data_IF_535451159671
#
_entry.id   IF_535451159671
#
_cell.length_a   1.000
_cell.length_b   1.000
_cell.length_c   1.000
_cell.angle_alpha   90.00
_cell.angle_beta   90.00
_cell.angle_gamma   90.00
#
_symmetry.space_group_name_H-M   'P 1'
#
loop_
_entity.id
_entity.type
_entity.pdbx_description
1 polymer ?
#
# COMPACT_ATOMS: atom_id res chain seq x y z
N UNK A 1 -11.16 2.91 -10.43
CA UNK A 1 -10.39 2.73 -9.55
C UNK A 1 -10.21 1.02 -10.09
N UNK A 2 -9.25 0.90 -10.17
CA UNK A 2 -8.70 -0.57 -10.48
C UNK A 2 -9.17 -1.29 -9.43
N UNK A 3 -9.51 -2.45 -9.69
CA UNK A 3 -9.77 -3.49 -8.13
C UNK A 3 -8.42 -3.92 -7.70
N UNK A 4 -7.90 -3.57 -6.87
CA UNK A 4 -7.27 -4.27 -6.14
C UNK A 4 -6.68 -6.02 -6.19
N UNK A 5 -5.75 -6.46 -6.61
CA UNK A 5 -5.79 -8.30 -7.00
C UNK A 5 -5.22 -8.26 -5.97
N UNK A 6 -5.46 -9.38 -5.58
CA UNK A 6 -5.12 -10.15 -4.23
C UNK A 6 -3.88 -11.50 -4.68
N UNK A 7 -2.84 -11.63 -4.28
CA UNK A 7 -1.81 -12.56 -4.25
C UNK A 7 -2.81 -13.64 -4.09
N UNK A 8 -2.59 -14.67 -5.48
CA UNK A 8 -2.78 -16.03 -5.29
C UNK A 8 -1.96 -16.98 -4.14
N UNK A 9 -0.67 -16.74 -3.88
CA UNK A 9 0.27 -17.52 -2.76
C UNK A 9 -0.02 -16.70 -2.16
N UNK A 10 -0.31 -17.40 -0.63
CA UNK A 10 -0.49 -16.64 0.72
C UNK A 10 0.12 -17.14 1.35
N UNK A 11 1.18 -16.67 3.10
CA UNK A 11 1.66 -17.40 3.78
C UNK A 11 0.70 -18.01 4.92
N UNK A 12 0.57 -18.79 5.58
CA UNK A 12 -0.30 -19.58 6.08
C UNK A 12 -0.56 -18.50 7.78
N UNK A 13 0.61 -18.33 7.80
CA UNK A 13 0.81 -17.51 8.71
C UNK A 13 1.75 -16.22 9.36
N UNK A 14 0.99 -15.15 9.89
CA UNK A 14 1.67 -14.39 10.22
C UNK A 14 1.59 -13.74 11.87
N UNK A 15 2.61 -13.27 12.38
CA UNK A 15 2.35 -12.77 13.61
C UNK A 15 3.56 -11.68 13.66
N UNK A 16 3.05 -10.51 14.38
CA UNK A 16 4.34 -9.50 14.38
C UNK A 16 5.45 -10.64 15.02
N UNK A 17 7.08 -9.78 14.86
CA UNK A 17 7.70 -10.13 15.29
C UNK A 17 7.89 -9.17 16.65
N UNK A 18 9.04 -9.38 18.01
CA UNK A 18 8.58 -9.15 19.31
C UNK A 18 8.59 -7.22 19.11
N UNK A 19 9.68 -7.25 18.22
CA UNK A 19 10.02 -5.59 18.20
C UNK A 19 8.71 -4.58 17.34
N UNK A 20 8.16 -5.15 16.25
CA UNK A 20 7.19 -4.71 15.67
C UNK A 20 5.96 -4.89 16.83
N UNK A 21 6.12 -6.19 17.50
CA UNK A 21 5.02 -6.40 18.23
C UNK A 21 4.98 -5.27 20.05
N UNK A 22 5.72 -5.00 20.60
CA UNK A 22 6.00 -3.54 21.14
C UNK A 22 5.94 -2.86 20.58
N UNK A 23 5.79 -1.96 19.20
CA UNK A 23 5.62 -1.08 18.43
C UNK A 23 4.01 -0.59 18.15
N UNK A 24 3.45 -2.18 17.88
CA UNK A 24 1.80 -2.40 17.74
C UNK A 24 0.94 -1.90 19.10
N UNK A 25 1.72 -2.83 20.64
CA UNK A 25 1.18 -1.65 21.59
C UNK A 25 1.01 -0.43 21.74
N UNK A 26 2.39 0.00 21.78
CA UNK A 26 2.48 1.67 21.80
C UNK A 26 1.43 2.19 20.89
N UNK A 27 1.03 1.74 19.64
CA UNK A 27 0.48 2.67 18.44
C UNK A 27 -1.00 2.58 19.31
N UNK A 28 -1.54 1.47 19.78
CA UNK A 28 -2.77 1.16 20.00
C UNK A 28 -3.14 1.94 21.32
N UNK A 29 -1.88 2.08 22.49
CA UNK A 29 -2.29 3.28 23.81
C UNK A 29 -2.35 4.50 23.24
N UNK A 30 -1.99 5.10 21.84
CA UNK A 30 -2.61 6.81 21.54
C UNK A 30 -3.84 6.69 20.74
N UNK A 31 -4.35 5.65 21.60
CA UNK A 31 -6.29 5.42 21.21
C UNK A 31 -7.12 5.71 22.54
N UNK A 32 -7.59 6.50 22.54
CA UNK A 32 -8.32 6.08 24.03
C UNK A 32 -9.28 5.14 24.13
N UNK A 33 -9.90 4.81 25.26
CA UNK A 33 -10.11 3.21 25.61
C UNK A 33 -11.54 3.05 24.65
N UNK A 34 -11.65 1.67 23.95
CA UNK A 34 -12.84 1.63 23.52
C UNK A 34 -12.73 2.16 21.82
N UNK A 35 -11.54 3.13 21.34
CA UNK A 35 -10.79 3.76 19.99
C UNK A 35 -9.65 3.01 20.04
N UNK A 36 -9.49 1.41 20.17
CA UNK A 36 -7.96 1.30 19.91
C UNK A 36 -8.44 0.26 18.24
N UNK A 37 -9.37 0.06 18.06
CA UNK A 37 -10.01 -0.66 16.60
C UNK A 37 -9.38 0.44 15.64
N UNK A 38 -9.18 2.26 15.75
CA UNK A 38 -8.68 3.30 14.94
C UNK A 38 -7.49 2.89 14.52
N UNK A 39 -6.82 2.22 15.42
CA UNK A 39 -5.60 1.87 14.92
C UNK A 39 -4.59 1.25 13.43
N UNK A 40 -5.79 0.17 13.41
CA UNK A 40 -6.01 -0.38 12.20
C UNK A 40 -5.05 -0.56 11.03
N UNK A 41 -5.04 1.05 10.44
CA UNK A 41 -4.31 1.40 9.49
C UNK A 41 -2.69 1.44 9.86
N UNK A 42 -2.13 1.77 10.90
CA UNK A 42 -1.36 2.20 11.26
C UNK A 42 -0.79 0.54 11.74
N UNK A 43 -1.64 -0.40 12.00
CA UNK A 43 -0.74 -1.69 12.29
C UNK A 43 -1.22 -2.50 11.03
N UNK A 44 -1.74 -1.68 10.10
CA UNK A 44 -1.56 -2.67 8.39
C UNK A 44 0.23 -2.44 7.94
N UNK A 45 0.44 -0.84 8.03
CA UNK A 45 1.50 -0.57 7.61
C UNK A 45 2.55 -1.00 8.20
N UNK A 46 2.39 -1.19 9.77
CA UNK A 46 3.77 -2.30 10.00
C UNK A 46 3.59 -3.77 9.70
N UNK A 47 2.66 -4.11 9.19
CA UNK A 47 2.49 -5.60 8.93
C UNK A 47 3.22 -5.93 7.88
N UNK A 48 2.91 -4.69 6.58
CA UNK A 48 3.29 -4.18 5.22
C UNK A 48 4.86 -4.17 5.40
N UNK A 49 5.47 -3.59 6.07
CA UNK A 49 6.53 -3.24 6.57
C UNK A 49 7.49 -4.72 6.66
N UNK A 50 7.04 -5.33 7.45
CA UNK A 50 7.39 -6.58 8.27
C UNK A 50 7.26 -8.02 6.88
N UNK A 51 6.58 -7.65 5.76
CA UNK A 51 6.13 -8.80 5.05
C UNK A 51 6.76 -8.46 3.64
N UNK A 52 7.84 -7.79 3.72
CA UNK A 52 8.65 -7.59 2.38
C UNK A 52 7.43 -6.40 1.32
N UNK A 53 7.22 -5.72 2.21
CA UNK A 53 6.11 -4.67 1.70
C UNK A 53 5.01 -4.93 1.14
N UNK A 54 4.26 -5.73 1.38
CA UNK A 54 3.09 -6.56 1.02
C UNK A 54 2.20 -6.93 2.06
N UNK A 55 0.74 -6.86 2.15
CA UNK A 55 -0.14 -7.71 3.19
C UNK A 55 -1.04 -8.88 3.02
N UNK A 56 -0.26 -9.92 3.12
CA UNK A 56 -1.37 -11.34 3.19
C UNK A 56 -2.73 -11.39 3.98
N UNK A 57 -3.03 -12.02 3.58
CA UNK A 57 -4.75 -12.36 4.57
C UNK A 57 -4.21 -12.90 5.93
N UNK A 58 -3.34 -13.49 5.98
CA UNK A 58 -2.80 -13.57 7.15
C UNK A 58 -2.81 -12.91 8.24
N UNK A 59 -1.94 -11.49 7.31
CA UNK A 59 -1.98 -10.76 8.42
C UNK A 59 -2.90 -9.75 9.06
N UNK A 60 -3.76 -9.48 7.83
CA UNK A 60 -5.27 -9.22 8.10
C UNK A 60 -5.76 -9.56 9.40
N UNK A 61 -5.93 -11.26 9.37
CA UNK A 61 -6.53 -11.93 10.15
C UNK A 61 -6.29 -11.32 11.66
N UNK A 62 -4.59 -11.78 11.75
CA UNK A 62 -4.01 -11.36 13.12
C UNK A 62 -4.37 -10.07 13.69
N UNK A 63 -4.26 -8.96 12.14
CA UNK A 63 -4.62 -7.80 12.74
C UNK A 63 -6.04 -7.58 13.39
N UNK A 64 -6.89 -7.93 12.65
CA UNK A 64 -8.36 -8.51 13.63
C UNK A 64 -8.73 -9.10 15.00
N UNK A 65 -7.57 -10.18 14.98
CA UNK A 65 -7.94 -10.71 16.49
C UNK A 65 -6.94 -9.70 17.25
N UNK A 66 -5.91 -9.13 17.13
CA UNK A 66 -5.54 -8.52 17.93
C UNK A 66 -5.77 -7.00 18.35
N UNK A 67 -7.30 -6.80 17.44
CA UNK A 67 -7.76 -5.18 17.78
C UNK A 67 -9.38 -5.76 18.11
N UNK A 68 -9.86 -6.69 18.18
CA UNK A 68 -10.85 -7.52 18.56
C UNK A 68 -11.97 -6.45 17.88
N UNK A 69 -11.94 -6.93 16.54
CA UNK A 69 -12.76 -6.13 15.14
C UNK A 69 -13.10 -7.68 14.40
N UNK A 70 -14.01 -7.42 13.78
CA UNK A 70 -14.20 -8.26 12.54
C UNK A 70 -13.57 -8.23 11.06
N UNK A 71 -12.67 -9.08 10.72
CA UNK A 71 -11.96 -9.99 9.72
C UNK A 71 -12.18 -8.33 8.57
N UNK A 72 -13.51 -8.09 8.22
CA UNK A 72 -14.02 -7.93 7.26
C UNK A 72 -13.90 -6.35 7.49
N UNK A 73 -13.76 -5.77 8.47
CA UNK A 73 -13.46 -4.11 8.27
C UNK A 73 -11.95 -4.11 8.31
N UNK A 74 -11.26 -4.71 8.85
CA UNK A 74 -9.78 -4.97 8.27
C UNK A 74 -9.53 -4.94 6.69
N UNK A 75 -10.20 -5.85 6.13
CA UNK A 75 -10.02 -6.14 4.96
C UNK A 75 -10.52 -4.72 4.04
N UNK A 76 -11.46 -4.23 4.72
CA UNK A 76 -12.05 -3.05 3.56
C UNK A 76 -10.84 -1.88 3.79
N UNK A 77 -10.73 -1.48 4.65
CA UNK A 77 -9.53 -0.60 4.89
C UNK A 77 -8.42 -0.92 4.17
N UNK A 78 -7.81 -2.27 3.91
CA UNK A 78 -6.67 -2.62 2.93
C UNK A 78 -7.00 -3.02 1.73
N UNK A 79 -7.70 -2.86 1.25
CA UNK A 79 -8.56 -2.42 -0.23
C UNK A 79 -8.46 -1.07 -0.55
N UNK A 80 -9.18 -0.49 0.18
CA UNK A 80 -9.91 1.21 -0.28
C UNK A 80 -8.48 1.74 -0.40
N UNK A 81 -6.90 1.70 0.83
CA UNK A 81 -6.54 2.43 0.68
C UNK A 81 -5.19 1.66 -0.46
N UNK A 82 -5.09 2.90 -1.37
CA UNK A 82 -3.92 2.36 -2.66
C UNK A 82 -2.87 1.91 -1.61
N UNK A 83 -2.41 2.79 -0.87
CA UNK A 83 -0.45 2.48 -0.21
C UNK A 83 -0.53 1.31 0.30
N UNK A 84 -1.38 0.50 0.36
CA UNK A 84 -1.75 -1.13 0.84
C UNK A 84 -1.16 -2.03 -0.18
N UNK A 85 -0.20 -2.70 -0.50
CA UNK A 85 0.11 -3.49 -1.78
C UNK A 85 -0.25 -5.00 -1.27
N UNK A 86 -1.42 -5.62 -1.82
CA UNK A 86 -2.21 -7.03 -1.49
C UNK A 86 -1.54 -8.17 -2.20
N UNK A 87 -0.27 -7.95 -3.25
CA UNK A 87 0.37 -8.77 -3.57
C UNK A 87 1.89 -8.41 -3.50
N UNK A 88 2.73 -9.09 -3.42
CA UNK A 88 4.25 -9.27 -3.24
C UNK A 88 5.01 -7.66 -4.51
N UNK A 89 5.67 -7.29 -3.82
CA UNK A 89 6.02 -6.07 -4.86
C UNK A 89 7.96 -6.25 -4.94
N UNK A 90 8.21 -5.85 -6.12
CA UNK A 90 9.78 -5.49 -6.25
C UNK A 90 10.32 -4.94 -5.23
N UNK A 91 11.96 -5.16 -4.93
CA UNK A 91 11.93 -4.07 -4.37
C UNK A 91 12.31 -2.32 -5.26
N UNK A 92 12.24 -2.29 -6.30
CA UNK A 92 12.02 -1.21 -6.79
C UNK A 92 10.26 -1.37 -7.19
N UNK A 93 9.80 -0.48 -6.63
CA UNK A 93 8.19 -0.42 -7.16
C UNK A 93 7.94 1.02 -8.03
N UNK A 94 7.45 0.83 -9.32
CA UNK A 94 7.15 2.13 -9.94
C UNK A 94 5.53 2.35 -10.22
N UNK A 95 5.61 3.45 -9.38
CA UNK A 95 4.16 4.20 -9.25
C UNK A 95 4.23 5.26 -10.62
N UNK A 96 3.06 4.80 -11.69
CA UNK A 96 2.66 5.79 -12.50
C UNK A 96 1.21 6.38 -12.46
N UNK A 97 1.51 8.23 -12.43
CA UNK A 97 0.48 8.81 -12.18
C UNK A 97 -0.51 8.89 -13.54
N UNK A 98 -1.74 8.64 -14.24
CA UNK A 98 -2.31 8.55 -15.16
C UNK A 98 -3.27 9.72 -15.20
N UNK A 99 -4.14 10.45 -14.14
CA UNK A 99 -4.80 11.43 -14.15
C UNK A 99 -4.84 12.64 -15.02
N UNK A 100 -5.56 13.31 -15.60
CA UNK A 100 -6.06 14.10 -16.75
C UNK A 100 -4.42 14.71 -16.93
N UNK A 101 -3.95 15.61 -15.94
CA UNK A 101 -2.68 16.28 -16.48
C UNK A 101 -1.57 15.41 -16.86
N UNK A 102 -1.42 14.48 -16.11
CA UNK A 102 -0.15 13.46 -16.85
C UNK A 102 -0.61 12.63 -17.86
N UNK A 103 -1.72 12.32 -18.19
CA UNK A 103 -2.46 11.47 -19.11
C UNK A 103 -2.01 12.75 -20.52
N UNK A 104 -2.55 13.74 -20.62
CA UNK A 104 -2.35 15.00 -21.70
C UNK A 104 -0.69 14.89 -21.86
N UNK A 105 0.03 14.80 -20.42
CA UNK A 105 1.34 15.62 -20.97
C UNK A 105 2.15 13.92 -21.36
N UNK A 106 1.79 12.55 -21.46
CA UNK A 106 2.36 11.45 -22.17
C UNK A 106 2.04 10.25 -21.57
N UNK A 107 1.32 10.11 -20.07
CA UNK A 107 1.75 9.06 -19.07
C UNK A 107 1.92 7.55 -19.27
N UNK A 108 0.98 7.42 -20.42
CA UNK A 108 0.44 6.78 -21.38
C UNK A 108 1.89 5.43 -22.02
N UNK A 109 2.75 6.52 -22.44
CA UNK A 109 4.25 5.92 -23.08
C UNK A 109 5.08 5.60 -21.84
N UNK A 110 4.65 6.34 -20.44
CA UNK A 110 5.60 5.64 -19.47
C UNK A 110 4.50 4.05 -19.48
N UNK A 111 3.63 3.85 -18.95
CA UNK A 111 3.23 2.80 -19.03
C UNK A 111 3.22 1.92 -19.73
N UNK A 112 3.30 2.12 -21.15
CA UNK A 112 3.93 1.20 -22.46
C UNK A 112 5.39 0.61 -21.83
N UNK A 113 6.38 1.69 -21.42
CA UNK A 113 7.42 1.37 -21.32
C UNK A 113 7.49 0.08 -19.97
N UNK A 114 6.49 0.32 -18.88
CA UNK A 114 6.14 -0.23 -17.75
C UNK A 114 5.97 -1.68 -17.94
N UNK A 115 5.18 -2.02 -18.99
CA UNK A 115 4.43 -3.07 -19.50
C UNK A 115 5.90 -3.73 -20.51
N UNK A 116 6.34 -2.99 -21.22
CA UNK A 116 7.44 -3.91 -22.16
C UNK A 116 8.84 -4.31 -21.30
N UNK A 117 9.48 -3.63 -20.29
CA UNK A 117 10.24 -3.52 -19.37
C UNK A 117 9.83 -4.13 -18.26
N UNK A 118 9.09 -4.40 -17.51
CA UNK A 118 8.46 -4.91 -16.51
C UNK A 118 7.73 -6.09 -16.28
N UNK A 119 6.73 -6.15 -16.53
CA UNK A 119 5.42 -7.30 -16.92
C UNK A 119 4.49 -6.59 -17.44
N UNK A 120 3.88 -7.52 -17.92
CA UNK A 120 2.69 -7.28 -18.99
C UNK A 120 1.61 -6.46 -18.14
N UNK A 121 1.12 -7.07 -17.70
CA UNK A 121 0.31 -6.30 -16.04
C UNK A 121 0.72 -5.89 -14.91
N UNK A 122 0.24 -4.93 -14.29
CA UNK A 122 0.45 -4.62 -12.86
C UNK A 122 -0.15 -5.00 -11.64
N UNK A 123 0.43 -4.64 -11.33
CA UNK A 123 1.03 -5.41 -9.53
C UNK A 123 1.71 -6.86 -9.53
N UNK A 124 2.68 -7.26 -10.93
CA UNK A 124 3.10 -8.05 -11.16
C UNK A 124 4.81 -8.27 -11.20
N UNK A 125 5.51 -8.65 -10.57
CA UNK A 125 6.58 -9.25 -10.75
C UNK A 125 7.48 -9.19 -11.57
N UNK A 126 8.42 -8.57 -12.09
CA UNK A 126 9.33 -8.67 -13.27
C UNK A 126 9.81 -10.00 -13.63
N UNK A 127 10.51 -10.88 -14.11
CA UNK A 127 11.09 -11.80 -14.52
C UNK A 127 12.24 -12.55 -13.89
N UNK A 128 13.02 -11.21 -13.25
CA UNK A 128 14.07 -11.50 -12.31
C UNK A 128 13.66 -11.28 -10.37
N UNK A 129 12.37 -10.21 -10.62
CA UNK A 129 11.47 -10.72 -9.47
C UNK A 129 12.21 -9.41 -8.55
N UNK A 130 12.49 -8.64 -9.49
CA UNK A 130 13.17 -6.86 -8.61
C UNK A 130 12.14 -5.53 -9.00
N UNK A 131 11.38 -6.12 -10.03
CA UNK A 131 10.65 -4.58 -10.18
C UNK A 131 9.02 -4.94 -10.25
N UNK A 132 8.34 -4.15 -9.77
CA UNK A 132 7.05 -4.22 -10.03
C UNK A 132 6.40 -2.50 -10.24
N UNK A 133 5.41 -2.59 -11.22
CA UNK A 133 4.65 -1.27 -11.62
C UNK A 133 3.10 -1.46 -10.96
N UNK A 134 2.55 0.03 -10.93
CA UNK A 134 1.23 0.08 -10.88
C UNK A 134 0.81 1.50 -11.55
N UNK A 135 -0.15 1.40 -11.96
CA UNK A 135 -0.89 2.63 -12.25
C UNK A 135 -1.41 3.27 -11.28
N UNK A 136 -0.98 4.76 -10.49
CA UNK A 136 -1.94 5.07 -9.50
C UNK A 136 -2.36 6.58 -9.77
N UNK A 137 -3.68 7.12 -8.70
CA UNK A 137 -4.31 8.41 -8.83
C UNK A 137 -3.12 9.07 -9.20
N UNK A 138 -3.86 10.54 -8.63
CA UNK A 138 -2.53 11.51 -8.37
C UNK A 138 -1.86 11.72 -7.30
N UNK A 139 -0.33 11.96 -7.65
CA UNK A 139 1.29 11.98 -7.01
C UNK A 139 1.13 13.66 -6.39
N UNK A 140 0.07 14.19 -6.73
CA UNK A 140 0.25 15.76 -6.24
C UNK A 140 1.36 16.33 -6.92
N UNK A 141 2.21 15.98 -8.02
CA UNK A 141 2.84 16.73 -8.04
C UNK A 141 3.41 18.00 -9.03
N UNK A 142 1.95 18.34 -9.15
CA UNK A 142 1.68 19.38 -9.42
C UNK A 142 1.42 20.70 -8.61
N UNK A 143 1.22 19.99 -7.59
CA UNK A 143 1.19 20.88 -5.94
C UNK A 143 2.44 21.43 -5.73
N UNK A 144 3.38 20.63 -6.17
CA UNK A 144 5.00 20.90 -5.19
C UNK A 144 5.68 22.47 -6.45
N UNK A 145 4.89 21.99 -7.82
CA UNK A 145 5.35 22.74 -8.66
C UNK A 145 4.44 23.99 -9.57
N UNK A 146 3.61 24.53 -8.35
CA UNK A 146 2.88 25.29 -8.95
C UNK A 146 3.05 27.06 -7.61
N UNK A 147 3.24 28.14 -7.91
CA UNK A 147 3.49 29.41 -7.09
C UNK A 147 2.63 29.50 -6.19
N UNK A 148 1.45 28.62 -5.75
CA UNK A 148 0.68 28.85 -4.71
C UNK A 148 1.54 27.61 -3.77
N UNK A 149 1.84 27.10 -3.91
CA UNK A 149 2.76 26.27 -3.30
C UNK A 149 3.91 26.62 -2.31
N UNK A 150 4.58 28.20 -2.99
CA UNK A 150 5.73 28.91 -2.77
C UNK A 150 5.09 30.02 -1.11
N UNK A 151 3.45 30.36 -2.19
CA UNK A 151 3.24 31.45 -0.46
C UNK A 151 2.25 30.98 0.20
N UNK A 152 2.69 29.18 1.07
CA UNK A 152 2.46 28.60 1.96
C UNK A 152 3.22 29.14 3.59
N UNK A 153 5.07 28.96 2.69
CA UNK A 153 6.50 28.60 3.53
C UNK A 153 6.84 30.67 3.64
N UNK A 154 5.91 31.00 3.16
CA UNK A 154 6.62 32.70 3.68
C UNK A 154 6.39 33.21 5.18
#
# INVERSE_FOLDING_TARGET
MAVKKISKVQPERFEFDPKNKQTADRIIQNYPQGKQQSSVMALLYLAQKQNDNWIPLSAMKYIAKYLDMPYIKVYEVATFYSMYNLTPVGKYFFQVCTTTPCMLRGAYNLVEVCKKKISEEENMLSKDGKTSWLEVECLGCLLYTSDAADEITG
#
